data_IF_541486417573
#
_entry.id   IF_541486417573
#
_cell.length_a   1.000
_cell.length_b   1.000
_cell.length_c   1.000
_cell.angle_alpha   90.00
_cell.angle_beta   90.00
_cell.angle_gamma   90.00
#
_symmetry.space_group_name_H-M   'P 1'
#
loop_
_entity.id
_entity.type
_entity.pdbx_description
1 polymer ?
#
# COMPACT_ATOMS: atom_id res chain seq x y z
N UNK A 1 36.39 13.78 8.26
CA UNK A 1 35.15 12.51 7.42
C UNK A 1 34.95 11.27 8.29
N UNK A 2 34.07 10.90 8.18
CA UNK A 2 33.50 9.90 8.91
C UNK A 2 32.82 9.58 10.02
N UNK A 3 32.22 11.00 10.64
CA UNK A 3 31.76 10.71 11.58
C UNK A 3 29.70 11.49 11.46
N UNK A 4 29.12 10.59 10.55
CA UNK A 4 28.08 10.43 10.15
C UNK A 4 27.15 9.29 10.00
N UNK A 5 27.42 8.39 11.08
CA UNK A 5 27.61 7.00 10.66
C UNK A 5 25.57 7.16 11.02
N UNK A 6 25.35 7.01 9.97
CA UNK A 6 23.97 6.37 10.31
C UNK A 6 22.90 6.47 10.91
N UNK A 7 22.64 8.01 10.84
CA UNK A 7 21.34 7.93 12.44
C UNK A 7 20.13 7.29 12.30
N UNK A 8 19.62 6.57 11.60
CA UNK A 8 18.29 6.03 11.26
C UNK A 8 18.97 4.12 10.74
N UNK A 9 17.84 3.44 11.15
CA UNK A 9 18.39 1.92 11.00
C UNK A 9 17.25 1.80 9.22
N UNK A 10 17.43 1.24 8.66
CA UNK A 10 16.78 0.73 7.71
C UNK A 10 15.54 1.01 7.47
N UNK A 11 14.78 -0.26 8.75
CA UNK A 11 13.41 0.07 9.10
C UNK A 11 12.43 1.36 9.80
N UNK A 12 13.45 2.41 10.22
CA UNK A 12 13.08 3.54 10.50
C UNK A 12 13.33 4.40 9.17
N UNK A 13 14.03 4.21 8.20
CA UNK A 13 13.92 4.82 7.18
C UNK A 13 12.89 4.54 6.22
N UNK A 14 12.34 2.86 6.78
CA UNK A 14 11.40 2.44 5.60
C UNK A 14 9.65 3.12 6.34
N UNK A 15 9.93 3.18 7.43
CA UNK A 15 8.73 3.80 8.30
C UNK A 15 8.70 5.61 8.03
N UNK A 16 9.58 6.08 8.18
CA UNK A 16 9.62 7.91 7.39
C UNK A 16 9.16 7.54 6.31
N UNK A 17 9.69 6.74 5.28
CA UNK A 17 9.30 7.10 3.49
C UNK A 17 7.35 6.57 3.88
N UNK A 18 7.39 5.53 4.36
CA UNK A 18 5.62 5.33 5.07
C UNK A 18 4.77 6.12 5.24
N UNK A 19 4.99 7.01 5.86
CA UNK A 19 4.55 7.79 6.66
C UNK A 19 4.87 9.47 5.78
N UNK A 20 5.45 9.66 5.12
CA UNK A 20 5.41 10.88 4.26
C UNK A 20 5.02 10.82 2.77
N UNK A 21 4.93 9.60 1.43
CA UNK A 21 4.74 9.71 0.39
C UNK A 21 2.71 9.96 0.47
N UNK A 22 2.69 9.85 -0.96
CA UNK A 22 1.12 10.41 -1.38
C UNK A 22 0.54 9.19 -1.83
N UNK A 23 -0.41 8.74 -0.95
CA UNK A 23 -1.11 7.58 -1.61
C UNK A 23 -2.79 7.84 -1.97
N UNK A 24 -2.72 9.13 -3.14
CA UNK A 24 -3.95 9.77 -3.66
C UNK A 24 -4.56 10.34 -2.22
N UNK A 25 -5.66 10.79 -2.92
CA UNK A 25 -6.71 11.00 -2.14
C UNK A 25 -6.36 11.94 -1.12
N UNK A 26 -5.67 12.94 -1.15
CA UNK A 26 -4.98 13.88 -0.26
C UNK A 26 -4.58 12.91 0.82
N UNK A 27 -4.33 11.65 1.37
CA UNK A 27 -3.44 10.89 1.91
C UNK A 27 -2.48 10.86 1.77
N UNK A 28 -1.80 11.56 2.99
CA UNK A 28 -0.53 11.35 3.10
C UNK A 28 -0.01 10.25 3.87
N UNK A 29 0.75 9.54 4.11
CA UNK A 29 1.45 8.43 5.06
C UNK A 29 0.01 6.92 5.04
N UNK A 30 1.19 6.08 5.32
CA UNK A 30 -0.09 4.52 5.05
C UNK A 30 -1.09 4.17 6.22
N UNK A 31 -1.09 4.93 7.46
CA UNK A 31 -2.00 5.14 7.82
C UNK A 31 -2.71 6.05 7.35
N UNK A 32 -2.86 7.20 7.36
CA UNK A 32 -4.20 7.73 6.65
C UNK A 32 -4.75 6.88 5.56
N UNK A 33 -3.95 6.21 4.69
CA UNK A 33 -4.41 6.13 3.38
C UNK A 33 -5.02 4.60 4.37
N UNK A 34 -5.08 3.23 4.74
CA UNK A 34 -5.00 2.29 5.51
C UNK A 34 -6.71 2.75 6.09
N UNK A 35 -6.84 4.04 6.75
CA UNK A 35 -8.35 4.50 7.60
C UNK A 35 -9.44 5.00 6.52
N UNK A 36 -8.64 5.88 5.42
CA UNK A 36 -9.33 6.65 4.22
C UNK A 36 -10.37 4.80 3.05
N UNK A 37 -9.49 4.40 2.86
CA UNK A 37 -9.73 3.43 1.65
C UNK A 37 -10.22 1.85 2.75
N UNK A 38 -9.88 1.56 3.62
CA UNK A 38 -10.30 0.36 4.56
C UNK A 38 -10.80 0.70 5.61
N UNK A 39 -10.85 1.65 6.12
CA UNK A 39 -11.60 1.91 7.55
C UNK A 39 -10.65 1.13 8.43
N UNK A 40 -9.26 0.95 8.33
CA UNK A 40 -8.26 0.18 9.42
C UNK A 40 -6.84 0.38 9.76
N UNK A 41 -6.35 0.21 11.24
CA UNK A 41 -5.21 0.52 10.64
C UNK A 41 -3.87 -0.30 10.14
N UNK A 42 -3.22 0.69 9.69
CA UNK A 42 -2.05 0.15 8.91
C UNK A 42 -1.11 -0.95 9.20
N UNK A 43 -1.07 -1.71 10.63
CA UNK A 43 -1.20 -2.65 11.76
C UNK A 43 -1.70 -3.81 11.37
N UNK A 44 -2.94 -3.70 10.86
CA UNK A 44 -4.22 -5.11 10.48
C UNK A 44 -4.29 -4.75 9.08
N UNK A 45 -3.55 -4.34 7.94
CA UNK A 45 -3.49 -4.42 6.90
C UNK A 45 -3.66 -6.29 6.18
N UNK A 46 -4.45 -6.49 5.62
CA UNK A 46 -4.64 -8.06 4.67
C UNK A 46 -3.21 -7.76 4.04
N UNK A 47 -3.20 -9.02 3.45
CA UNK A 47 -2.39 -8.99 2.28
C UNK A 47 -2.80 -7.92 1.09
N UNK A 48 -4.02 -8.16 0.98
CA UNK A 48 -4.62 -7.71 -0.13
C UNK A 48 -4.60 -6.12 -0.16
N UNK A 49 -4.89 -5.44 1.03
CA UNK A 49 -5.29 -4.17 1.13
C UNK A 49 -3.57 -3.68 1.18
N UNK A 50 -2.57 -4.26 1.91
CA UNK A 50 -1.13 -4.37 1.75
C UNK A 50 -0.57 -3.74 0.61
N UNK A 51 -0.81 -4.80 -0.20
CA UNK A 51 -0.45 -4.93 -1.75
C UNK A 51 -1.49 -3.78 -2.59
N UNK A 52 -2.41 -3.20 -2.24
CA UNK A 52 -3.08 -2.11 -2.52
C UNK A 52 -2.52 -0.65 -2.58
N UNK A 53 -2.09 -0.54 -1.35
CA UNK A 53 -1.74 0.80 -0.64
C UNK A 53 -0.23 0.67 -1.31
N UNK A 54 0.65 0.12 -1.41
CA UNK A 54 2.01 -0.17 -1.97
C UNK A 54 2.31 0.09 -3.78
N UNK A 55 0.93 -0.17 -4.13
CA UNK A 55 1.20 0.19 -5.22
C UNK A 55 0.63 1.81 -5.80
N UNK A 56 0.21 2.38 -5.08
CA UNK A 56 -0.65 3.56 -5.21
C UNK A 56 0.42 4.57 -5.89
N UNK A 57 1.78 4.76 -4.53
CA UNK A 57 2.41 5.55 -4.88
C UNK A 57 3.02 5.63 -6.32
N UNK A 58 3.21 4.50 -6.99
CA UNK A 58 3.67 5.05 -8.49
C UNK A 58 3.33 5.49 -9.22
N UNK A 59 2.29 5.91 -8.98
CA UNK A 59 1.41 6.99 -9.64
C UNK A 59 -0.09 7.61 -8.52
N UNK A 60 0.14 8.19 -7.82
CA UNK A 60 -1.01 8.25 -6.68
C UNK A 60 -2.31 8.51 -7.62
N UNK A 61 -2.07 9.83 -8.45
CA UNK A 61 -3.22 10.33 -9.01
C UNK A 61 -4.18 9.09 -10.37
N UNK A 62 -3.39 8.36 -10.49
CA UNK A 62 -3.90 7.28 -11.74
C UNK A 62 -4.68 6.14 -11.42
N UNK A 63 -3.82 5.75 -10.34
CA UNK A 63 -3.76 4.57 -9.40
C UNK A 63 -4.63 4.75 -8.11
N UNK A 64 -5.61 5.52 -7.96
CA UNK A 64 -6.45 6.12 -6.63
C UNK A 64 -7.84 4.95 -7.01
N UNK A 65 -7.60 4.04 -6.06
CA UNK A 65 -8.15 2.87 -5.53
C UNK A 65 -10.10 3.55 -5.86
N UNK A 66 -10.43 4.51 -5.50
CA UNK A 66 -11.80 5.57 -5.40
C UNK A 66 -12.09 5.95 -6.97
N UNK A 67 -11.11 6.18 -7.93
CA UNK A 67 -11.57 6.96 -8.89
C UNK A 67 -11.06 6.04 -9.99
N UNK A 68 -10.32 4.71 -9.72
CA UNK A 68 -9.62 3.94 -10.75
C UNK A 68 -9.49 2.59 -10.78
N UNK A 69 -10.61 1.82 -10.26
CA UNK A 69 -10.24 0.73 -9.42
C UNK A 69 -9.69 -0.20 -10.12
N UNK A 70 -10.12 -0.09 -11.74
CA UNK A 70 -9.50 -1.21 -12.46
C UNK A 70 -7.77 -1.14 -12.64
N UNK A 71 -7.34 0.39 -12.68
CA UNK A 71 -5.91 0.34 -13.10
C UNK A 71 -5.22 -0.12 -11.77
N UNK A 72 -5.82 0.35 -10.36
CA UNK A 72 -5.54 0.01 -8.94
C UNK A 72 -5.15 -1.60 -8.68
N UNK A 73 -6.48 -1.85 -9.25
CA UNK A 73 -6.54 -3.92 -9.55
C UNK A 73 -5.03 -4.25 -9.90
N UNK A 74 -4.96 -4.06 -11.33
CA UNK A 74 -4.08 -4.07 -12.02
C UNK A 74 -2.48 -4.15 -11.09
N UNK A 75 -2.10 -3.21 -10.55
CA UNK A 75 -0.91 -2.89 -9.88
C UNK A 75 -0.75 -3.46 -8.68
N UNK A 76 -1.86 -3.73 -7.88
CA UNK A 76 -1.93 -4.91 -7.25
C UNK A 76 -1.39 -6.17 -7.19
N UNK A 77 -1.98 -6.65 -8.37
CA UNK A 77 -1.48 -8.22 -9.01
C UNK A 77 -0.13 -7.66 -9.17
N UNK A 78 0.67 -6.76 -10.07
CA UNK A 78 2.05 -6.18 -10.15
C UNK A 78 2.93 -6.45 -9.12
N UNK A 79 2.13 -6.42 -7.69
CA UNK A 79 3.33 -6.00 -6.14
C UNK A 79 2.86 -7.30 -5.85
N UNK A 80 1.59 -8.16 -5.54
CA UNK A 80 1.79 -9.26 -5.69
C UNK A 80 2.79 -10.95 -6.66
N UNK A 81 3.30 -10.27 -7.94
CA UNK A 81 3.72 -10.86 -8.06
C UNK A 81 5.39 -10.92 -7.92
N UNK A 82 5.77 -9.49 -7.91
CA UNK A 82 7.09 -9.20 -7.05
C UNK A 82 6.91 -9.85 -5.95
N UNK A 83 5.86 -9.79 -5.15
CA UNK A 83 5.89 -10.52 -4.02
C UNK A 83 6.66 -11.76 -3.35
N UNK A 84 5.85 -12.49 -4.87
CA UNK A 84 5.96 -13.75 -5.05
C UNK A 84 7.22 -14.38 -5.39
N UNK A 85 8.07 -13.36 -6.12
CA UNK A 85 9.30 -13.66 -7.11
C UNK A 85 9.82 -13.80 -5.83
N UNK A 86 10.09 -12.56 -4.83
CA UNK A 86 10.87 -12.29 -4.08
C UNK A 86 10.93 -13.44 -2.95
N UNK A 87 10.04 -14.26 -2.62
CA UNK A 87 9.39 -15.33 -2.10
C UNK A 87 8.84 -14.98 -0.16
N UNK A 88 8.20 -13.58 -0.75
CA UNK A 88 7.73 -12.49 0.90
C UNK A 88 6.30 -13.69 0.97
N UNK A 89 5.63 -14.36 0.08
CA UNK A 89 4.54 -14.69 -0.20
C UNK A 89 4.35 -16.10 -0.87
N UNK A 90 3.67 -16.96 -0.45
CA UNK A 90 3.53 -18.21 -1.29
C UNK A 90 2.96 -18.26 -2.32
N UNK A 91 2.87 -19.31 -3.12
CA UNK A 91 1.53 -19.19 -4.64
C UNK A 91 0.44 -19.35 -4.27
N UNK A 92 0.17 -20.07 -3.28
CA UNK A 92 -1.23 -20.28 -2.84
C UNK A 92 -1.85 -19.00 -2.42
N UNK A 93 -0.97 -18.18 -1.35
CA UNK A 93 -1.67 -16.64 -0.63
C UNK A 93 -1.83 -16.00 -2.17
N UNK A 94 -0.32 -15.86 -3.11
CA UNK A 94 -0.91 -15.15 -4.42
C UNK A 94 -2.10 -15.11 -5.13
N UNK A 95 -2.23 -16.12 -5.53
CA UNK A 95 -3.40 -16.79 -6.47
C UNK A 95 -4.70 -16.32 -5.28
N UNK A 96 -5.02 -16.79 -4.13
CA UNK A 96 -6.07 -16.70 -3.68
C UNK A 96 -6.24 -14.77 -3.29
N UNK A 97 -5.44 -13.86 -2.53
CA UNK A 97 -5.37 -12.49 -2.97
C UNK A 97 -5.72 -12.10 -4.27
N UNK A 98 -5.30 -12.45 -5.37
CA UNK A 98 -5.21 -11.89 -7.21
C UNK A 98 -6.67 -12.72 -6.97
N UNK A 99 -7.81 -13.40 -6.58
CA UNK A 99 -8.72 -13.64 -7.11
C UNK A 99 -9.85 -12.12 -5.96
N UNK A 100 -9.25 -11.59 -5.24
CA UNK A 100 -9.90 -11.30 -3.99
C UNK A 100 -10.16 -9.38 -4.86
N UNK A 101 -11.66 -9.07 -4.46
CA UNK A 101 -12.21 -7.71 -4.75
C UNK A 101 -10.94 -6.85 -4.22
N UNK A 102 -10.99 -5.26 -5.04
CA UNK A 102 -10.10 -4.42 -3.96
C UNK A 102 -10.27 -4.30 -2.48
N UNK A 103 -11.73 -4.69 -2.04
CA UNK A 103 -12.17 -4.20 -0.50
C UNK A 103 -12.11 -3.28 -0.40
N UNK A 104 -12.67 -2.39 -0.84
CA UNK A 104 -12.78 -0.80 -0.34
C UNK A 104 -13.69 -0.70 0.25
N UNK A 105 -13.29 -0.31 1.61
CA UNK A 105 -14.46 -0.05 2.84
C UNK A 105 -13.89 2.14 3.37
N UNK A 106 -14.25 2.57 1.85
CA UNK A 106 -13.85 4.04 1.94
C UNK A 106 -14.75 5.33 3.23
N UNK A 107 -14.32 5.81 4.35
CA UNK A 107 -14.66 6.32 4.75
C UNK A 107 -16.12 7.26 4.52
N UNK A 108 -16.78 7.61 5.05
CA UNK A 108 -17.71 8.12 4.03
C UNK A 108 -17.27 9.71 3.70
N UNK A 109 -17.47 10.00 2.66
CA UNK A 109 -17.27 11.77 2.62
C UNK A 109 -17.61 12.84 3.68
N UNK A 110 -16.85 13.57 4.37
CA UNK A 110 -17.18 14.35 5.21
C UNK A 110 -18.02 14.87 4.47
N UNK A 111 -19.18 15.52 5.25
CA UNK A 111 -20.23 16.61 5.04
C UNK A 111 -19.63 17.83 4.51
#
# INVERSE_FOLDING_TARGET
>A
AIELEKKYSKDEVLVMYLNTINYADGCYGIEAAAQNYFQTSALDLTLAQAATLVGIPQSPTYLNPKSNPDACLARRNVVLDRMLTAGTITQAEHDATQAEPLGLNPAPDAP
#
